data_IF_005631881786
#
_entry.id   IF_005631881786
#
_cell.length_a   1.000
_cell.length_b   1.000
_cell.length_c   1.000
_cell.angle_alpha   90.00
_cell.angle_beta   90.00
_cell.angle_gamma   90.00
#
_symmetry.space_group_name_H-M   'P 1'
#
loop_
_entity.id
_entity.type
_entity.pdbx_description
1 polymer ?
#
# COMPACT_ATOMS: atom_id res chain seq x y z
N UNK A 1 -14.37 -10.36 -15.71
CA UNK A 1 -14.61 -10.92 -14.75
C UNK A 1 -13.91 -10.57 -13.27
N UNK A 2 -14.39 -10.37 -12.19
CA UNK A 2 -13.71 -10.61 -10.70
C UNK A 2 -12.32 -11.61 -10.76
N UNK A 3 -11.61 -11.41 -10.90
CA UNK A 3 -10.55 -12.19 -10.32
C UNK A 3 -10.22 -13.68 -10.15
N UNK A 4 -11.12 -14.27 -10.84
CA UNK A 4 -11.04 -15.16 -11.37
C UNK A 4 -10.82 -15.82 -12.87
N UNK A 5 -8.98 -16.07 -12.37
CA UNK A 5 -8.37 -16.91 -13.72
C UNK A 5 -9.23 -18.07 -13.59
N UNK A 6 -9.90 -18.59 -14.63
CA UNK A 6 -10.12 -20.58 -14.67
C UNK A 6 -8.90 -20.53 -14.34
N UNK A 7 -9.00 -22.58 -13.47
CA UNK A 7 -8.01 -22.89 -13.36
C UNK A 7 -6.91 -23.72 -14.17
N UNK A 8 -7.57 -23.22 -15.83
CA UNK A 8 -6.52 -23.67 -17.09
C UNK A 8 -6.41 -22.29 -17.68
N UNK A 9 -6.30 -21.30 -17.36
CA UNK A 9 -5.38 -20.17 -17.75
C UNK A 9 -6.78 -19.16 -18.17
N UNK A 10 -6.23 -17.89 -18.41
CA UNK A 10 -7.03 -16.64 -19.20
C UNK A 10 -7.16 -17.27 -20.54
N UNK A 11 -8.38 -17.03 -20.83
CA UNK A 11 -9.11 -17.23 -22.17
C UNK A 11 -9.33 -15.93 -22.40
N UNK A 12 -8.49 -14.78 -23.50
CA UNK A 12 -8.21 -13.66 -24.05
C UNK A 12 -9.56 -13.52 -25.07
N UNK A 13 -10.58 -14.38 -24.92
CA UNK A 13 -11.34 -14.41 -26.06
C UNK A 13 -13.20 -13.98 -25.46
N UNK A 14 -13.44 -13.50 -24.33
CA UNK A 14 -14.19 -12.92 -24.00
C UNK A 14 -14.33 -11.42 -23.55
N UNK A 15 -14.85 -10.83 -24.69
CA UNK A 15 -15.02 -9.10 -24.71
C UNK A 15 -15.20 -8.45 -23.56
N UNK A 16 -16.00 -9.52 -22.43
CA UNK A 16 -16.47 -8.73 -21.30
C UNK A 16 -15.41 -9.22 -20.21
N UNK A 17 -14.52 -9.64 -20.18
CA UNK A 17 -13.25 -10.21 -19.53
C UNK A 17 -12.59 -8.52 -18.77
N UNK A 18 -13.29 -8.01 -17.87
CA UNK A 18 -12.51 -7.19 -17.52
C UNK A 18 -12.19 -8.01 -16.09
N UNK A 19 -10.15 -7.87 -15.55
CA UNK A 19 -9.74 -8.57 -14.60
C UNK A 19 -10.07 -8.01 -13.45
N UNK A 20 -10.51 -6.42 -13.80
CA UNK A 20 -10.18 -5.69 -12.67
C UNK A 20 -11.30 -3.78 -12.65
N UNK A 21 -12.36 -4.15 -11.65
CA UNK A 21 -12.75 -2.52 -12.20
C UNK A 21 -12.24 -1.49 -12.01
N UNK A 22 -11.19 -1.81 -10.23
CA UNK A 22 -10.53 -0.66 -9.40
C UNK A 22 -9.60 -1.29 -9.45
N UNK A 23 -8.35 -0.05 -8.98
CA UNK A 23 -7.34 -0.17 -8.17
C UNK A 23 -6.93 -1.58 -7.12
N UNK A 24 -8.05 -1.36 -6.15
CA UNK A 24 -7.95 -2.01 -4.92
C UNK A 24 -8.31 -3.65 -5.46
N UNK A 25 -9.50 -3.90 -6.44
CA UNK A 25 -10.26 -4.89 -7.27
C UNK A 25 -8.72 -5.39 -7.69
N UNK A 26 -7.55 -4.97 -8.49
CA UNK A 26 -6.51 -5.43 -9.42
C UNK A 26 -5.27 -5.98 -7.92
N UNK A 27 -5.48 -5.08 -7.36
CA UNK A 27 -4.33 -5.46 -6.16
C UNK A 27 -4.59 -6.48 -5.04
N UNK A 28 -5.94 -6.52 -4.96
CA UNK A 28 -6.07 -7.45 -4.01
C UNK A 28 -6.17 -9.04 -5.00
N UNK A 29 -6.40 -8.69 -6.24
CA UNK A 29 -6.20 -9.94 -7.44
C UNK A 29 -4.75 -10.10 -7.59
N UNK A 30 -4.12 -9.30 -8.05
CA UNK A 30 -2.69 -9.57 -8.20
C UNK A 30 -2.12 -10.25 -6.98
N UNK A 31 -2.46 -9.90 -5.71
CA UNK A 31 -1.43 -10.82 -4.57
C UNK A 31 -1.62 -11.79 -4.49
N UNK A 32 -2.57 -12.45 -5.16
CA UNK A 32 -3.25 -13.93 -5.21
C UNK A 32 -2.36 -14.61 -6.13
N UNK A 33 -2.80 -14.00 -7.45
CA UNK A 33 -2.18 -14.46 -8.57
C UNK A 33 -0.86 -14.52 -8.61
N UNK A 34 0.16 -13.64 -7.85
CA UNK A 34 1.50 -13.57 -7.65
C UNK A 34 2.12 -14.70 -6.78
N UNK A 35 1.05 -15.32 -5.78
CA UNK A 35 1.92 -15.72 -4.93
C UNK A 35 1.30 -17.46 -5.49
N UNK A 36 0.65 -17.66 -6.63
CA UNK A 36 0.26 -18.85 -7.52
C UNK A 36 1.56 -18.59 -8.68
N UNK A 37 2.33 -17.65 -8.59
CA UNK A 37 3.54 -17.81 -9.75
C UNK A 37 3.36 -17.26 -11.00
N UNK A 38 1.76 -16.79 -11.27
CA UNK A 38 1.57 -15.61 -12.74
C UNK A 38 2.13 -14.34 -12.30
N UNK A 39 2.48 -13.84 -13.55
CA UNK A 39 2.86 -12.70 -13.73
C UNK A 39 2.40 -11.96 -14.86
N UNK A 40 2.38 -10.50 -14.45
CA UNK A 40 1.39 -9.78 -15.12
C UNK A 40 1.86 -9.38 -16.22
N UNK A 41 1.77 -8.80 -17.37
CA UNK A 41 2.13 -8.62 -19.04
C UNK A 41 1.26 -7.56 -19.17
N UNK A 42 1.33 -6.66 -20.50
CA UNK A 42 1.00 -5.90 -21.27
C UNK A 42 1.47 -5.88 -22.28
N UNK A 43 0.96 -6.24 -23.69
CA UNK A 43 0.51 -6.44 -24.92
C UNK A 43 0.45 -5.02 -25.59
N UNK A 44 0.04 -4.01 -25.77
CA UNK A 44 -0.51 -2.69 -26.28
C UNK A 44 -1.84 -3.05 -26.28
N UNK A 45 -2.30 -1.98 -26.86
CA UNK A 45 -3.80 -1.96 -27.36
C UNK A 45 -3.50 -2.75 -28.81
N UNK A 46 -5.04 -3.83 -29.19
CA UNK A 46 -5.25 -4.86 -29.37
C UNK A 46 -4.58 -4.88 -31.31
N UNK A 47 -4.01 -3.95 -31.66
CA UNK A 47 -3.46 -3.35 -33.31
C UNK A 47 -2.15 -4.03 -33.20
N UNK A 48 -1.42 -3.90 -31.91
CA UNK A 48 0.14 -3.77 -31.37
C UNK A 48 1.07 -5.18 -30.96
N UNK A 49 -0.14 -5.60 -30.09
CA UNK A 49 0.61 -7.25 -30.42
C UNK A 49 2.02 -6.76 -28.96
N UNK A 50 2.54 -5.96 -28.88
CA UNK A 50 4.05 -6.00 -28.90
C UNK A 50 4.11 -5.71 -27.19
N UNK A 51 4.93 -6.73 -26.13
CA UNK A 51 5.08 -6.72 -25.54
C UNK A 51 6.04 -5.55 -24.42
N UNK A 52 4.91 -4.87 -23.70
CA UNK A 52 5.53 -3.44 -22.60
C UNK A 52 6.32 -3.21 -21.87
N UNK A 53 7.30 -2.55 -22.13
CA UNK A 53 8.00 -2.50 -20.85
C UNK A 53 8.35 -1.05 -20.36
N UNK A 54 9.07 -0.84 -18.50
CA UNK A 54 9.48 0.35 -18.00
C UNK A 54 7.99 0.79 -17.90
N UNK A 55 7.66 2.34 -17.89
CA UNK A 55 6.79 3.04 -17.38
C UNK A 55 5.33 3.12 -18.71
N UNK A 56 4.15 3.00 -18.13
CA UNK A 56 3.40 2.51 -19.14
C UNK A 56 1.69 2.92 -18.19
N UNK A 57 1.06 4.04 -18.68
CA UNK A 57 -0.12 4.35 -18.48
C UNK A 57 -1.27 3.54 -19.27
N UNK A 58 -2.33 3.23 -18.33
CA UNK A 58 -3.46 1.93 -19.55
C UNK A 58 -4.83 3.07 -18.90
N UNK A 59 -5.38 2.84 -20.00
CA UNK A 59 -7.14 2.90 -19.44
C UNK A 59 -7.91 2.04 -19.88
N UNK A 60 -8.40 1.67 -18.81
CA UNK A 60 -9.32 0.61 -18.43
C UNK A 60 -10.69 1.15 -18.09
N UNK A 61 -11.28 0.91 -18.43
CA UNK A 61 -13.05 1.31 -18.42
C UNK A 61 -12.94 2.83 -18.21
N UNK A 62 -12.18 3.61 -18.75
CA UNK A 62 -11.87 5.19 -19.08
C UNK A 62 -11.06 5.83 -17.76
N UNK A 63 -10.58 4.76 -16.81
CA UNK A 63 -9.44 5.01 -15.74
C UNK A 63 -8.21 5.17 -16.37
N UNK A 64 -7.41 5.78 -15.58
CA UNK A 64 -6.08 5.78 -16.22
C UNK A 64 -5.35 5.36 -15.00
N UNK A 65 -4.28 3.42 -15.22
CA UNK A 65 -3.89 3.35 -14.27
C UNK A 65 -2.33 3.21 -14.50
N UNK A 66 -1.43 3.54 -13.66
CA UNK A 66 0.13 3.80 -14.09
C UNK A 66 1.14 2.59 -13.62
N UNK A 67 1.19 2.22 -14.56
CA UNK A 67 2.30 0.46 -14.62
C UNK A 67 3.91 0.59 -14.60
N UNK A 68 4.91 0.02 -13.92
CA UNK A 68 6.02 -0.72 -14.53
C UNK A 68 5.68 -2.04 -14.98
N UNK A 69 6.74 -2.31 -15.77
CA UNK A 69 6.75 -3.48 -16.59
C UNK A 69 8.26 -3.55 -16.29
N UNK A 70 9.02 -4.73 -16.01
CA UNK A 70 10.59 -4.91 -15.69
C UNK A 70 11.22 -4.91 -17.31
N UNK A 71 12.59 -4.02 -17.36
CA UNK A 71 13.12 -3.32 -18.51
C UNK A 71 14.04 -4.67 -19.35
N UNK A 72 14.33 -5.44 -18.59
CA UNK A 72 15.37 -6.59 -19.03
C UNK A 72 15.48 -7.87 -18.39
N UNK A 73 16.54 -8.69 -18.44
CA UNK A 73 16.66 -9.92 -18.19
C UNK A 73 15.71 -10.62 -17.87
N UNK A 74 15.47 -11.73 -17.09
CA UNK A 74 14.59 -13.20 -17.13
C UNK A 74 13.17 -12.76 -16.80
N UNK A 75 12.67 -11.60 -16.19
CA UNK A 75 11.78 -10.98 -15.79
C UNK A 75 11.07 -10.06 -16.81
N UNK A 76 11.97 -9.46 -17.74
CA UNK A 76 11.65 -8.62 -19.28
C UNK A 76 10.43 -8.66 -19.33
N UNK A 77 9.21 -7.56 -19.06
CA UNK A 77 7.74 -7.24 -19.22
C UNK A 77 7.02 -7.70 -18.13
N UNK A 78 7.63 -8.33 -17.52
CA UNK A 78 6.79 -8.72 -16.07
C UNK A 78 6.35 -7.51 -14.87
N UNK A 79 5.11 -7.51 -15.17
CA UNK A 79 4.80 -6.15 -13.93
C UNK A 79 5.93 -6.38 -12.56
N UNK A 80 6.03 -5.07 -11.86
CA UNK A 80 7.16 -5.00 -11.48
C UNK A 80 6.08 -5.06 -9.73
N UNK A 81 6.80 -6.27 -8.95
CA UNK A 81 6.42 -6.19 -7.56
C UNK A 81 7.49 -5.89 -6.55
N UNK A 82 7.47 -4.39 -6.17
CA UNK A 82 8.43 -3.95 -5.38
C UNK A 82 8.48 -2.41 -5.60
N UNK A 83 9.67 -2.15 -4.79
CA UNK A 83 9.91 -1.02 -5.06
C UNK A 83 10.83 -0.34 -6.74
N UNK A 84 10.56 1.12 -7.16
CA UNK A 84 11.25 1.74 -8.26
C UNK A 84 11.28 2.74 -7.96
N UNK A 85 12.20 4.04 -7.99
CA UNK A 85 11.85 5.11 -8.03
C UNK A 85 11.52 5.91 -7.17
N UNK A 86 11.30 5.56 -5.66
CA UNK A 86 10.95 5.79 -4.46
C UNK A 86 9.30 5.56 -4.48
N UNK A 87 8.91 4.25 -5.18
CA UNK A 87 7.21 4.52 -5.54
C UNK A 87 7.53 2.59 -5.30
N UNK A 88 6.39 2.28 -4.66
CA UNK A 88 5.75 1.20 -4.44
C UNK A 88 4.99 0.82 -5.85
N UNK A 89 5.31 -0.33 -6.23
CA UNK A 89 3.93 -1.71 -7.51
C UNK A 89 3.72 -2.66 -6.98
N UNK A 90 2.45 -2.99 -7.25
CA UNK A 90 2.21 -4.72 -7.01
C UNK A 90 1.23 -5.22 -8.34
N UNK A 91 2.75 -5.94 -8.85
CA UNK A 91 2.12 -6.82 -10.50
C UNK A 91 1.99 -5.78 -11.35
N UNK A 92 2.98 -4.86 -11.51
CA UNK A 92 3.18 -3.45 -12.62
C UNK A 92 2.18 -2.18 -11.60
N UNK A 93 1.14 -2.35 -11.15
CA UNK A 93 0.48 -1.01 -10.91
C UNK A 93 1.09 -0.36 -9.94
N UNK A 94 1.10 0.85 -9.74
CA UNK A 94 1.58 1.90 -8.62
C UNK A 94 0.67 1.98 -7.76
N UNK A 95 1.16 1.94 -6.72
CA UNK A 95 0.41 2.12 -5.24
C UNK A 95 0.03 3.56 -5.41
N UNK A 96 -0.69 4.42 -4.76
CA UNK A 96 -0.72 5.49 -4.79
C UNK A 96 -2.21 6.12 -3.97
N UNK A 97 -2.77 7.41 -3.34
CA UNK A 97 -3.78 7.88 -2.60
C UNK A 97 -4.20 7.95 -3.93
N UNK A 98 -6.23 7.80 -3.44
CA UNK A 98 -7.17 8.35 -4.84
C UNK A 98 -6.98 9.53 -5.14
N UNK A 99 -7.38 10.02 -6.10
CA UNK A 99 -7.44 11.17 -6.79
C UNK A 99 -8.10 12.65 -5.05
N UNK A 100 -9.15 11.59 -4.25
CA UNK A 100 -9.90 12.65 -3.61
C UNK A 100 -9.32 12.48 -2.18
N UNK A 101 -8.11 11.51 -2.10
CA UNK A 101 -7.52 11.46 -0.99
C UNK A 101 -5.80 11.96 -1.14
N UNK A 102 -5.46 12.49 -0.46
CA UNK A 102 -4.07 12.86 -0.01
C UNK A 102 -2.91 11.89 0.00
N UNK A 103 -3.42 11.30 0.85
CA UNK A 103 -2.49 9.65 2.13
C UNK A 103 -3.25 9.21 1.60
N UNK A 104 -2.19 7.39 1.38
CA UNK A 104 -3.02 6.24 1.60
C UNK A 104 -1.56 5.39 2.05
N UNK A 105 -1.96 5.02 3.61
CA UNK A 105 -1.11 3.96 3.72
C UNK A 105 -0.84 2.68 3.20
N UNK A 106 0.08 1.88 3.05
CA UNK A 106 0.42 1.16 2.38
C UNK A 106 1.60 -0.26 3.50
N UNK A 107 0.60 -1.38 3.35
CA UNK A 107 1.11 -2.69 4.09
C UNK A 107 2.47 -3.64 3.39
N UNK A 108 3.53 -3.67 3.67
CA UNK A 108 4.42 -4.61 3.31
C UNK A 108 3.90 -5.78 3.78
N UNK A 109 3.44 -6.89 3.09
CA UNK A 109 3.39 -8.24 2.92
C UNK A 109 5.01 -8.81 2.83
N UNK A 110 5.47 -9.82 4.02
CA UNK A 110 6.79 -9.92 4.16
C UNK A 110 5.97 -11.62 4.31
N UNK A 111 6.53 -12.32 3.95
CA UNK A 111 6.45 -13.97 2.92
C UNK A 111 6.77 -14.71 4.20
N UNK A 112 8.12 -13.95 4.60
CA UNK A 112 9.10 -14.73 5.65
C UNK A 112 8.87 -14.70 7.15
N UNK A 113 8.02 -13.48 7.34
CA UNK A 113 7.65 -13.66 8.73
C UNK A 113 6.41 -13.88 9.66
N UNK A 114 5.29 -14.99 8.20
CA UNK A 114 3.95 -15.05 8.67
C UNK A 114 4.48 -16.75 8.70
N UNK A 115 5.03 -17.39 9.35
CA UNK A 115 5.25 -18.99 8.86
C UNK A 115 4.04 -20.05 8.98
N UNK A 116 3.44 -19.19 9.90
CA UNK A 116 2.13 -20.26 10.61
C UNK A 116 1.16 -20.21 9.52
N UNK A 117 1.01 -19.56 8.27
CA UNK A 117 -0.49 -19.88 7.81
C UNK A 117 -0.33 -20.29 6.48
N UNK A 118 -0.87 -21.42 6.41
CA UNK A 118 -0.54 -22.49 5.30
C UNK A 118 -0.75 -21.66 3.79
N UNK A 119 -1.49 -20.46 3.95
CA UNK A 119 -1.35 -20.08 2.99
C UNK A 119 -0.13 -18.64 2.19
N UNK A 120 1.29 -19.73 1.84
CA UNK A 120 2.38 -19.44 1.42
C UNK A 120 2.48 -17.93 1.03
N UNK A 121 3.02 -17.21 1.99
CA UNK A 121 3.59 -15.80 1.78
C UNK A 121 3.16 -15.11 1.05
N UNK A 122 2.28 -14.12 0.58
CA UNK A 122 1.95 -13.21 0.19
C UNK A 122 3.01 -12.17 -0.02
N UNK A 123 4.07 -12.01 -1.12
CA UNK A 123 4.74 -11.11 -1.40
C UNK A 123 3.72 -9.54 -1.95
N UNK A 124 4.47 -8.59 -1.60
CA UNK A 124 3.78 -7.62 -2.32
C UNK A 124 3.72 -6.58 -1.15
N UNK A 125 2.15 -5.75 -1.23
CA UNK A 125 1.44 -5.11 -0.17
C UNK A 125 0.06 -4.69 0.12
N UNK A 126 -0.41 -4.43 0.54
CA UNK A 126 -1.74 -4.10 0.43
C UNK A 126 -2.08 -2.57 0.64
N UNK A 127 -2.99 -1.83 0.27
CA UNK A 127 -3.88 -1.07 0.93
C UNK A 127 -4.50 -0.87 2.07
N UNK A 128 -4.24 -0.25 2.87
CA UNK A 128 -5.37 0.04 3.69
C UNK A 128 -6.57 1.29 3.74
N UNK A 129 -7.40 1.00 3.78
CA UNK A 129 -8.68 1.92 3.41
C UNK A 129 -8.78 3.50 4.27
N UNK A 130 -8.61 3.09 5.40
CA UNK A 130 -8.83 4.29 5.98
C UNK A 130 -8.01 3.96 7.93
N UNK A 131 -7.83 5.22 8.68
CA UNK A 131 -7.55 4.84 9.86
C UNK A 131 -8.19 4.34 10.54
N UNK A 132 -8.64 3.75 10.15
CA UNK A 132 -9.72 2.66 11.41
C UNK A 132 -8.62 1.37 10.87
N UNK A 133 -8.88 0.97 9.49
CA UNK A 133 -7.93 -0.61 8.81
C UNK A 133 -6.79 -0.14 9.39
N UNK A 134 -5.75 0.70 9.59
CA UNK A 134 -4.91 1.04 9.73
C UNK A 134 -4.28 0.55 11.66
N UNK A 135 -5.21 1.19 12.57
CA UNK A 135 -5.23 0.62 13.70
C UNK A 135 -5.59 -0.55 13.96
N UNK A 136 -6.61 -1.58 13.27
CA UNK A 136 -6.80 -2.62 13.38
C UNK A 136 -5.30 -3.78 13.39
N UNK A 137 -4.81 -3.10 12.35
CA UNK A 137 -3.49 -4.04 11.98
C UNK A 137 -2.31 -3.40 13.03
N UNK A 138 -2.42 -2.44 13.61
CA UNK A 138 -1.00 -2.59 14.50
C UNK A 138 -1.54 -2.51 15.49
N UNK A 139 -2.74 -2.95 15.83
CA UNK A 139 -3.51 -2.96 17.26
C UNK A 139 -1.69 -3.99 18.33
N UNK A 140 -2.10 -3.68 19.55
CA UNK A 140 -1.14 -4.26 20.18
C UNK A 140 -1.32 -5.81 20.88
N UNK A 141 -0.71 -6.42 21.58
CA UNK A 141 -1.00 -8.02 22.14
C UNK A 141 -2.53 -7.80 22.87
N UNK A 142 -3.52 -7.78 22.64
CA UNK A 142 -5.00 -8.11 23.73
C UNK A 142 -5.74 -7.15 23.22
N UNK A 143 -5.55 -6.54 22.40
CA UNK A 143 -6.11 -5.47 21.75
C UNK A 143 -6.55 -5.73 20.21
N UNK A 144 -7.50 -5.19 19.83
CA UNK A 144 -8.40 -5.32 18.34
C UNK A 144 -7.66 -4.45 17.51
N UNK A 145 -7.91 -3.16 18.46
CA UNK A 145 -7.61 -2.05 17.53
C UNK A 145 -6.80 -0.86 18.29
N UNK A 146 -6.06 -0.40 17.64
CA UNK A 146 -5.01 0.20 18.58
C UNK A 146 -5.80 1.82 19.38
N UNK A 147 -5.87 1.53 20.49
CA UNK A 147 -6.19 2.70 21.65
C UNK A 147 -5.78 4.08 21.30
N UNK A 148 -6.48 4.72 21.75
CA UNK A 148 -6.29 6.04 21.73
C UNK A 148 -5.29 6.50 22.98
N UNK A 149 -4.60 7.12 22.98
CA UNK A 149 -3.00 7.65 24.03
C UNK A 149 -3.68 9.23 24.40
N UNK A 150 -3.41 9.32 25.91
CA UNK A 150 -3.80 10.51 26.32
C UNK A 150 -2.67 11.68 25.72
N UNK A 151 -2.88 12.67 24.81
CA UNK A 151 -1.74 13.16 24.58
C UNK A 151 -1.44 14.28 25.94
N UNK A 152 0.25 14.21 25.84
CA UNK A 152 0.81 15.34 27.15
C UNK A 152 1.74 16.25 25.98
N UNK A 153 2.11 17.31 26.40
CA UNK A 153 3.68 17.92 25.74
C UNK A 153 4.13 17.41 25.67
N UNK A 154 5.16 16.82 26.42
CA UNK A 154 6.18 15.89 26.46
C UNK A 154 5.74 14.88 25.28
N UNK A 155 4.76 13.81 25.98
CA UNK A 155 4.83 12.71 24.43
C UNK A 155 5.10 13.55 22.88
N UNK A 156 3.87 14.52 22.60
CA UNK A 156 3.88 14.99 21.51
C UNK A 156 5.30 16.10 20.54
N UNK A 157 5.86 16.13 22.35
CA UNK A 157 7.55 16.74 21.45
C UNK A 157 8.17 15.77 21.34
N UNK A 158 8.05 14.44 22.44
CA UNK A 158 8.72 12.97 21.67
C UNK A 158 8.43 13.16 20.19
N UNK A 159 7.03 12.69 19.84
CA UNK A 159 6.99 12.33 18.72
C UNK A 159 7.30 13.50 17.45
N UNK A 160 7.81 14.57 18.31
CA UNK A 160 8.10 15.73 17.11
C UNK A 160 6.68 16.28 16.73
N UNK A 161 5.10 16.63 17.28
CA UNK A 161 4.57 17.00 17.17
C UNK A 161 4.84 18.49 17.97
N UNK A 162 4.65 19.29 16.63
CA UNK A 162 4.49 20.82 17.31
C UNK A 162 3.28 21.56 18.10
N UNK A 163 2.40 20.81 18.91
CA UNK A 163 1.24 21.10 19.44
C UNK A 163 1.16 21.13 20.73
N UNK A 164 0.02 21.82 21.57
CA UNK A 164 -0.06 21.69 23.15
C UNK A 164 -0.99 20.24 23.19
N UNK A 165 -1.16 19.77 24.11
CA UNK A 165 -1.97 18.52 24.48
C UNK A 165 -3.29 18.93 24.56
N UNK A 166 -3.93 20.34 24.91
CA UNK A 166 -5.00 21.15 24.59
C UNK A 166 -5.53 21.17 23.07
N UNK A 167 -4.42 21.27 22.03
CA UNK A 167 -4.73 21.16 21.05
C UNK A 167 -4.90 20.26 20.15
N UNK A 168 -5.00 18.88 20.45
CA UNK A 168 -5.20 17.27 20.00
C UNK A 168 -6.12 17.01 20.69
N UNK A 169 -6.98 16.38 19.72
CA UNK A 169 -8.48 15.79 20.28
C UNK A 169 -7.77 14.36 20.33
N UNK A 170 -7.49 13.38 19.13
CA UNK A 170 -7.52 12.13 19.58
C UNK A 170 -5.77 11.86 19.13
N UNK A 171 -5.30 11.17 19.96
CA UNK A 171 -3.64 10.53 19.57
C UNK A 171 -3.89 8.98 19.28
N UNK A 172 -2.93 8.68 18.53
CA UNK A 172 -2.67 7.28 18.56
C UNK A 172 -1.25 6.95 18.45
N UNK A 173 -0.20 6.31 18.91
CA UNK A 173 1.06 6.06 19.33
C UNK A 173 0.98 4.62 18.88
N UNK A 174 2.16 4.45 17.32
CA UNK A 174 2.00 3.71 16.54
C UNK A 174 2.88 2.48 17.46
N UNK A 175 2.86 1.25 18.12
CA UNK A 175 3.49 0.61 19.15
C UNK A 175 4.76 -0.47 18.13
N UNK A 176 5.89 -0.48 19.09
CA UNK A 176 6.97 -1.54 18.49
C UNK A 176 6.85 -2.84 17.66
N UNK A 177 5.52 -3.06 18.28
CA UNK A 177 5.44 -4.45 18.16
C UNK A 177 3.46 -4.80 17.98
N UNK A 178 3.16 -5.45 16.78
CA UNK A 178 1.78 -5.42 16.41
C UNK A 178 1.24 -6.64 17.72
N UNK A 179 -0.23 -7.26 17.31
CA UNK A 179 -0.95 -7.87 18.38
C UNK A 179 -0.35 -9.82 18.10
N UNK A 180 0.41 -10.06 16.89
CA UNK A 180 0.88 -10.85 17.01
C UNK A 180 2.73 -11.06 17.06
N UNK A 181 3.15 -10.09 17.98
CA UNK A 181 4.61 -9.66 18.55
C UNK A 181 5.34 -9.60 17.20
N UNK A 182 4.82 -9.24 16.25
CA UNK A 182 5.82 -8.69 15.17
C UNK A 182 6.48 -7.35 15.41
N UNK A 183 7.52 -6.69 14.55
CA UNK A 183 7.83 -5.44 14.64
C UNK A 183 6.69 -4.65 13.53
N UNK A 184 6.29 -3.89 14.00
CA UNK A 184 5.96 -2.74 13.00
C UNK A 184 6.73 -1.97 12.23
N UNK A 185 7.39 -1.61 12.86
CA UNK A 185 8.99 -0.90 12.07
C UNK A 185 9.04 -1.52 10.33
N UNK A 186 9.21 -0.98 9.58
CA UNK A 186 9.54 -1.13 7.76
C UNK A 186 8.21 -1.74 7.58
N UNK A 187 6.64 -1.77 7.99
CA UNK A 187 5.83 -2.25 7.68
C UNK A 187 5.17 -1.59 6.31
N UNK A 188 4.67 -0.51 7.18
CA UNK A 188 3.94 0.39 6.93
C UNK A 188 3.99 2.25 6.52
N UNK A 189 4.01 2.28 5.58
CA UNK A 189 4.37 3.38 4.54
C UNK A 189 3.43 4.52 4.15
N UNK A 190 3.67 5.23 4.11
CA UNK A 190 2.29 6.58 3.75
C UNK A 190 3.25 6.91 2.28
N UNK A 191 2.19 6.79 1.10
CA UNK A 191 1.97 7.57 -0.01
C UNK A 191 1.28 8.57 -0.23
N UNK A 192 1.68 9.26 -1.46
CA UNK A 192 0.36 10.38 -1.75
C UNK A 192 -0.09 10.11 -3.43
N UNK A 193 -0.84 11.18 -3.88
CA UNK A 193 -1.11 10.93 -5.07
C UNK A 193 -0.42 10.67 -6.27
N UNK A 194 0.41 10.72 -6.17
CA UNK A 194 1.68 10.38 -7.27
C UNK A 194 2.51 9.06 -7.07
N UNK A 195 2.24 8.43 -5.86
CA UNK A 195 2.68 6.99 -5.25
C UNK A 195 3.86 7.41 -4.18
N UNK A 196 4.30 8.28 -4.60
CA UNK A 196 5.63 9.17 -3.78
C UNK A 196 5.81 8.91 -2.50
N UNK A 197 6.54 7.96 -1.66
CA UNK A 197 6.71 7.83 -0.02
C UNK A 197 7.25 9.01 0.70
N UNK A 198 6.29 9.23 1.61
CA UNK A 198 6.50 10.25 2.74
C UNK A 198 7.66 9.53 3.63
N UNK A 199 8.79 10.44 4.01
CA UNK A 199 9.67 10.14 4.29
C UNK A 199 9.97 11.45 5.74
N UNK A 200 9.17 12.68 5.42
CA UNK A 200 9.92 13.59 6.47
C UNK A 200 8.37 13.88 7.56
N UNK A 201 8.97 14.08 8.41
CA UNK A 201 7.50 14.72 9.75
C UNK A 201 6.79 16.30 9.18
N UNK A 202 6.86 16.34 8.17
CA UNK A 202 6.17 17.61 7.82
C UNK A 202 4.28 17.06 8.05
N UNK A 203 3.65 17.93 8.02
CA UNK A 203 2.69 18.00 8.46
C UNK A 203 1.66 17.35 7.30
N UNK A 204 1.48 16.05 7.68
CA UNK A 204 0.98 15.13 6.10
C UNK A 204 -0.60 14.66 6.77
N UNK A 205 -1.61 16.17 6.82
CA UNK A 205 -2.55 15.87 6.80
C UNK A 205 -3.45 15.15 5.72
N UNK A 206 -4.01 14.56 6.31
CA UNK A 206 -5.18 13.47 5.13
C UNK A 206 -6.46 14.64 4.90
N UNK A 207 -7.54 13.86 3.82
CA UNK A 207 -8.94 14.24 3.76
C UNK A 207 -9.76 14.40 4.39
N UNK A 208 -9.59 13.51 5.58
CA UNK A 208 -10.29 12.91 7.19
C UNK A 208 -9.68 14.10 8.49
N UNK A 209 -8.89 15.01 7.92
CA UNK A 209 -8.63 15.84 9.02
C UNK A 209 -7.04 14.65 10.28
N UNK A 210 -7.27 13.46 10.03
CA UNK A 210 -6.07 13.04 10.89
C UNK A 210 -4.55 13.81 9.91
N UNK A 211 -3.54 13.69 10.99
CA UNK A 211 -2.01 13.84 10.45
C UNK A 211 -1.42 12.66 10.94
N UNK A 212 -0.51 12.31 9.80
CA UNK A 212 0.40 11.07 9.82
C UNK A 212 1.20 12.06 10.26
N UNK A 213 2.18 11.22 11.54
CA UNK A 213 3.63 11.27 11.73
C UNK A 213 4.73 10.55 11.49
N UNK A 214 5.44 10.74 10.31
CA UNK A 214 6.56 9.92 9.95
C UNK A 214 7.83 10.33 10.71
N UNK A 215 8.21 8.87 10.93
CA UNK A 215 9.92 9.31 11.14
C UNK A 215 10.37 8.60 10.36
N UNK A 216 11.59 9.62 9.70
CA UNK A 216 12.53 9.07 8.16
C UNK A 216 13.57 7.85 8.91
N UNK A 217 12.95 6.89 7.77
CA UNK A 217 13.99 5.51 8.29
C UNK A 217 14.65 5.08 6.62
N UNK A 218 15.79 5.77 6.38
CA UNK A 218 16.94 5.74 5.17
C UNK A 218 15.85 6.67 4.37
N UNK A 219 15.62 5.57 3.09
CA UNK A 219 14.91 6.40 1.58
C UNK A 219 13.21 6.48 1.95
N UNK A 220 12.60 5.82 3.11
CA UNK A 220 11.22 5.62 3.74
C UNK A 220 11.21 5.93 4.84
N UNK A 221 9.98 6.67 4.87
CA UNK A 221 9.31 7.43 6.48
C UNK A 221 8.31 5.97 7.12
N UNK A 222 8.21 5.60 8.44
CA UNK A 222 7.81 5.19 9.56
C UNK A 222 6.09 5.84 9.53
N UNK A 223 5.47 5.43 9.76
CA UNK A 223 4.30 6.12 11.08
C UNK A 223 4.27 5.59 11.99
N UNK A 224 4.89 6.52 12.82
CA UNK A 224 4.81 6.65 14.20
C UNK A 224 3.24 7.15 15.43
N UNK A 225 2.85 7.96 14.40
CA UNK A 225 1.59 7.91 15.27
C UNK A 225 0.27 8.66 14.55
N UNK A 226 -0.63 8.90 14.69
CA UNK A 226 -1.79 9.36 14.14
C UNK A 226 -2.25 10.87 14.84
N UNK A 227 -2.71 11.90 14.54
CA UNK A 227 -3.56 12.57 15.86
C UNK A 227 -4.25 13.30 14.69
N UNK A 228 -5.73 13.98 15.57
CA UNK A 228 -6.41 15.18 15.42
C UNK A 228 -6.64 16.27 15.86
N UNK A 229 -6.80 17.27 15.16
CA UNK A 229 -6.93 18.52 16.08
C UNK A 229 -7.65 19.11 16.22
N UNK A 230 -8.35 19.70 17.96
CA UNK A 230 -9.68 20.34 18.08
C UNK A 230 -10.18 21.55 16.64
#
# INVERSE_FOLDING_TARGET
SKGNIPEDGVKADDDDYHPFDTEDDFINSANWYEQKGYKCYYFGDGDDGAMRTNKNTIEIDGDKFNFFFEKSGSKKGSGKTGEEDDKFYQSGMLLKAGKDEKYQVIKTLDANKDKNDDNDALKGYKKLDDVQAFREEVAPAGETILPATTPTDALLSSLGINKKADDVDELYVVPTKDKDGLDVKGKYFLVNTSGKVINSKSKNKDGNDYYYVVEKAGKVGNIVAIYTEK
#
